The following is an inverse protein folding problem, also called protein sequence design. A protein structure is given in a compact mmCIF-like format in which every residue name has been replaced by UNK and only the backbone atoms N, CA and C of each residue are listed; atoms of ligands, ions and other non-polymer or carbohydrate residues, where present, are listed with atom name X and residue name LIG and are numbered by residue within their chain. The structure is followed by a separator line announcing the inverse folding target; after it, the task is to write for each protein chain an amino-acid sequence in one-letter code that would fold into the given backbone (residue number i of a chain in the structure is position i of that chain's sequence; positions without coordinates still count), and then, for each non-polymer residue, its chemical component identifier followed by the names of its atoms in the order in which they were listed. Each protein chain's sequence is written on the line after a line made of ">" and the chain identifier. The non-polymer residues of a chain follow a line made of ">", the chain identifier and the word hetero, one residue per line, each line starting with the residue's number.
data_IF_036982395088
#
_entry.id   IF_036982395088
#
_cell.length_a   1.000
_cell.length_b   1.000
_cell.length_c   1.000
_cell.angle_alpha   90.00
_cell.angle_beta   90.00
_cell.angle_gamma   90.00
#
_symmetry.space_group_name_H-M   'P 1'
#
loop_
_entity.id
_entity.type
_entity.pdbx_description
1 polymer ?
#
# COMPACT_ATOMS: atom_id res chain seq x y z
N UNK A 1 8.60 5.80 -23.77
CA UNK A 1 7.61 5.56 -22.14
C UNK A 1 6.85 4.42 -22.32
N UNK A 2 7.26 2.95 -21.81
CA UNK A 2 6.76 1.77 -21.67
C UNK A 2 5.88 1.85 -20.89
N UNK A 3 4.49 1.76 -21.59
CA UNK A 3 3.27 1.46 -20.85
C UNK A 3 3.32 0.16 -19.75
N UNK A 4 3.26 0.58 -18.43
CA UNK A 4 3.63 -0.72 -18.06
C UNK A 4 2.02 -0.97 -17.51
N UNK A 5 1.80 -2.22 -17.81
CA UNK A 5 0.75 -3.30 -17.86
C UNK A 5 0.25 -3.31 -16.34
N UNK A 6 -1.37 -2.75 -16.24
CA UNK A 6 -1.61 -3.16 -14.67
C UNK A 6 -1.93 -4.49 -14.25
N UNK A 7 -1.77 -4.11 -13.16
CA UNK A 7 -1.45 -4.92 -11.82
C UNK A 7 -3.08 -5.93 -11.89
N UNK A 8 -4.06 -5.58 -12.27
CA UNK A 8 -5.42 -5.76 -12.00
C UNK A 8 -5.74 -5.61 -11.16
N UNK A 9 -7.71 -5.52 -11.06
CA UNK A 9 -8.36 -5.14 -9.81
C UNK A 9 -8.92 -5.68 -9.00
N UNK A 10 -8.05 -7.15 -9.19
CA UNK A 10 -8.11 -7.88 -8.35
C UNK A 10 -8.35 -7.31 -6.58
N UNK A 11 -8.79 -7.25 -5.81
CA UNK A 11 -8.73 -7.14 -3.65
C UNK A 11 -7.69 -7.13 -3.52
N UNK A 12 -6.74 -6.14 -2.93
CA UNK A 12 -5.77 -6.60 -2.12
C UNK A 12 -5.81 -7.91 -1.30
N UNK A 13 -4.22 -8.75 -1.72
CA UNK A 13 -4.27 -9.48 -0.91
C UNK A 13 -3.09 -9.67 0.50
N UNK A 14 -3.24 -9.87 1.36
CA UNK A 14 -2.01 -9.71 2.42
C UNK A 14 -1.56 -11.60 2.73
N UNK A 15 -0.19 -11.80 2.40
CA UNK A 15 0.63 -13.05 2.63
C UNK A 15 1.43 -12.76 3.83
N UNK A 16 1.96 -13.53 4.55
CA UNK A 16 2.68 -13.35 5.37
C UNK A 16 3.67 -14.38 4.82
N UNK A 17 5.21 -13.84 4.90
CA UNK A 17 6.18 -14.50 4.00
C UNK A 17 7.45 -14.55 4.90
N UNK A 18 8.39 -15.38 4.98
CA UNK A 18 9.89 -15.02 5.20
C UNK A 18 10.93 -14.83 4.39
N UNK A 19 10.85 -13.21 4.38
CA UNK A 19 11.61 -12.75 2.92
C UNK A 19 13.42 -12.84 3.29
N UNK A 20 14.59 -13.20 2.87
CA UNK A 20 15.58 -13.61 2.91
C UNK A 20 16.58 -12.78 1.63
N UNK A 21 16.79 -12.00 2.63
CA UNK A 21 18.19 -11.25 1.71
C UNK A 21 19.75 -11.63 2.12
N UNK A 22 20.54 -11.50 1.80
CA UNK A 22 21.82 -12.14 1.26
C UNK A 22 22.41 -11.12 3.21
N UNK A 23 22.55 -9.25 3.01
CA UNK A 23 22.58 -8.48 3.86
C UNK A 23 22.14 -8.35 5.21
N UNK A 24 20.66 -9.44 5.63
CA UNK A 24 19.70 -9.08 6.79
C UNK A 24 19.39 -10.39 6.79
N UNK A 25 19.44 -11.49 6.30
CA UNK A 25 18.93 -12.95 6.81
C UNK A 25 17.66 -12.79 6.21
N UNK A 26 16.72 -13.74 7.00
CA UNK A 26 15.23 -14.08 6.96
C UNK A 26 14.54 -13.44 7.97
N UNK A 27 13.49 -12.61 6.94
CA UNK A 27 12.73 -11.95 8.37
C UNK A 27 11.12 -11.90 7.79
N UNK A 28 10.30 -12.29 8.86
CA UNK A 28 9.13 -11.98 8.49
C UNK A 28 8.18 -11.06 7.99
N UNK A 29 8.06 -10.77 7.03
CA UNK A 29 7.04 -9.80 6.40
C UNK A 29 5.90 -10.32 6.28
N UNK A 30 4.97 -8.88 5.80
CA UNK A 30 3.34 -9.64 4.95
C UNK A 30 4.00 -8.95 3.37
N UNK A 31 3.25 -9.41 2.63
CA UNK A 31 3.32 -9.17 1.30
C UNK A 31 1.78 -8.06 0.72
N UNK A 32 1.68 -7.24 0.42
CA UNK A 32 0.38 -6.64 0.29
C UNK A 32 0.32 -6.41 -1.15
N UNK A 33 -0.69 -6.98 -2.14
CA UNK A 33 -0.37 -7.04 -3.80
C UNK A 33 -1.65 -6.96 -3.85
N UNK A 34 -2.21 -5.67 -5.03
CA UNK A 34 -3.63 -5.75 -5.82
C UNK A 34 -3.85 -4.22 -5.60
N UNK A 35 -5.70 -4.16 -5.49
CA UNK A 35 -6.04 -3.03 -5.71
C UNK A 35 -6.53 -3.10 -4.30
N UNK A 36 -5.96 -1.79 -3.65
CA UNK A 36 -6.88 -1.03 -2.87
C UNK A 36 -8.51 -0.92 -2.71
N UNK A 37 -8.77 -1.47 -1.43
CA UNK A 37 -10.12 -0.73 -0.88
C UNK A 37 -10.64 -0.71 -0.09
N UNK A 38 -11.84 -0.05 0.53
CA UNK A 38 -12.54 0.24 1.74
C UNK A 38 -12.23 -1.03 2.82
N UNK A 39 -12.27 -2.20 2.81
CA UNK A 39 -12.09 -3.41 3.21
C UNK A 39 -10.69 -3.89 3.42
N UNK A 40 -9.93 -2.94 2.93
CA UNK A 40 -8.34 -3.06 2.47
C UNK A 40 -7.48 -3.29 4.26
N UNK A 41 -8.08 -2.17 5.28
CA UNK A 41 -6.98 -2.23 6.41
C UNK A 41 -7.79 -3.31 7.72
N UNK A 42 -9.18 -3.69 7.11
CA UNK A 42 -9.69 -4.92 7.90
C UNK A 42 -8.62 -6.17 7.86
N UNK A 43 -9.10 -6.28 6.45
CA UNK A 43 -8.07 -7.40 5.83
C UNK A 43 -6.54 -7.32 6.11
N UNK A 44 -6.22 -6.33 6.41
CA UNK A 44 -4.75 -6.18 6.82
C UNK A 44 -4.90 -6.74 8.73
N UNK A 45 -5.85 -5.98 9.25
CA UNK A 45 -5.66 -6.35 10.76
C UNK A 45 -5.85 -7.76 10.94
N UNK A 46 -6.13 -8.56 10.09
CA UNK A 46 -6.57 -10.13 10.32
C UNK A 46 -5.39 -11.00 10.21
N UNK A 47 -4.71 -10.28 9.11
CA UNK A 47 -3.40 -11.01 8.55
C UNK A 47 -2.30 -10.43 9.61
N UNK A 48 -2.25 -9.48 10.09
CA UNK A 48 -1.09 -8.59 11.10
C UNK A 48 -1.00 -8.86 12.56
N UNK A 49 -1.65 -9.29 12.95
CA UNK A 49 -2.21 -9.61 14.07
C UNK A 49 -1.03 -10.39 14.74
N UNK A 50 -0.29 -11.08 14.30
CA UNK A 50 0.50 -12.15 14.80
C UNK A 50 2.36 -11.55 14.22
N UNK A 51 2.25 -10.33 13.49
CA UNK A 51 3.61 -9.69 13.22
C UNK A 51 3.87 -9.19 14.27
N UNK A 52 5.24 -9.02 14.56
CA UNK A 52 6.36 -8.81 15.66
C UNK A 52 6.21 -7.02 15.15
N UNK A 53 6.19 -5.84 16.49
CA UNK A 53 6.55 -4.85 16.05
C UNK A 53 7.98 -4.51 14.76
N UNK A 54 7.80 -3.39 13.98
CA UNK A 54 9.03 -3.30 13.01
C UNK A 54 9.12 -4.56 12.15
N UNK A 55 8.29 -5.43 12.26
CA UNK A 55 8.00 -6.20 10.70
C UNK A 55 8.00 -5.06 9.26
N UNK A 56 7.96 -5.61 8.11
CA UNK A 56 8.44 -4.95 6.71
C UNK A 56 6.62 -5.25 6.66
N UNK A 57 5.87 -4.47 6.02
CA UNK A 57 4.82 -4.54 5.04
C UNK A 57 5.58 -4.21 3.47
N UNK A 58 5.56 -5.33 2.64
CA UNK A 58 5.95 -4.70 1.16
C UNK A 58 4.47 -5.06 0.54
N UNK A 59 4.81 -3.37 -0.42
CA UNK A 59 3.59 -3.16 -1.25
C UNK A 59 3.89 -3.08 -2.83
N UNK A 60 3.02 -3.60 -3.48
CA UNK A 60 2.60 -3.58 -4.96
C UNK A 60 1.33 -3.54 -5.40
N UNK A 61 0.82 -2.41 -5.68
CA UNK A 61 -0.02 -1.89 -6.19
C UNK A 61 -0.10 -0.68 -7.03
N UNK A 62 -1.28 -0.74 -7.68
CA UNK A 62 -1.86 -0.01 -8.77
C UNK A 62 -2.60 1.20 -7.49
N UNK A 63 -2.77 1.24 -7.25
CA UNK A 63 -3.76 2.27 -6.06
C UNK A 63 -5.19 1.76 -5.82
N UNK A 64 -6.58 2.58 -5.97
CA UNK A 64 -7.50 2.00 -5.53
C UNK A 64 -8.40 3.00 -4.78
N UNK A 65 -8.94 2.57 -3.45
CA UNK A 65 -9.62 3.46 -2.63
C UNK A 65 -8.98 4.23 -2.06
N UNK A 66 -9.48 5.65 -1.77
CA UNK A 66 -8.59 6.51 -1.43
C UNK A 66 -8.81 6.46 0.26
N UNK A 67 -9.78 6.49 0.43
CA UNK A 67 -10.22 6.11 2.08
C UNK A 67 -9.60 5.37 2.57
N UNK A 68 -9.80 3.67 1.48
CA UNK A 68 -9.20 2.69 2.14
C UNK A 68 -7.33 2.34 2.13
N UNK A 69 -6.76 3.04 1.41
CA UNK A 69 -5.64 3.56 1.16
C UNK A 69 -5.09 4.57 3.05
N UNK A 70 -5.64 5.39 3.21
CA UNK A 70 -5.52 6.30 4.44
C UNK A 70 -5.21 5.00 5.57
N UNK A 71 -7.16 4.79 5.63
CA UNK A 71 -6.97 3.59 6.54
C UNK A 71 -5.96 2.44 6.80
N UNK A 72 -5.63 2.09 5.91
CA UNK A 72 -4.49 0.86 5.65
C UNK A 72 -3.66 1.48 6.01
N UNK A 73 -2.95 2.82 5.82
CA UNK A 73 -1.72 3.53 6.24
C UNK A 73 -1.51 3.75 7.73
N UNK A 74 -2.99 4.02 8.39
CA UNK A 74 -2.82 4.07 9.53
C UNK A 74 -2.72 2.85 10.49
N UNK A 75 -3.31 2.13 9.77
CA UNK A 75 -3.37 0.67 10.32
C UNK A 75 -2.13 0.04 10.42
N UNK A 76 -1.08 0.31 9.68
CA UNK A 76 0.53 0.17 9.54
C UNK A 76 1.10 0.73 10.23
N UNK A 77 0.98 2.36 10.79
CA UNK A 77 1.67 3.54 11.61
C UNK A 77 1.21 2.53 12.98
N UNK A 78 0.03 2.02 13.21
CA UNK A 78 -0.72 1.84 14.56
C UNK A 78 0.11 0.81 14.87
N UNK A 79 0.68 -0.18 14.23
CA UNK A 79 1.43 -1.30 14.43
C UNK A 79 2.55 -1.11 14.85
N UNK A 80 3.29 0.10 14.48
CA UNK A 80 5.10 0.20 14.12
C UNK A 80 5.96 -0.62 13.04
N UNK A 81 4.46 -0.89 11.89
CA UNK A 81 5.70 -1.31 10.66
C UNK A 81 6.52 -0.83 10.00
N UNK A 82 6.94 -1.09 9.06
CA UNK A 82 7.70 -0.61 8.15
C UNK A 82 7.34 -0.58 6.88
N UNK A 83 7.46 -0.03 5.71
CA UNK A 83 7.33 0.07 4.24
C UNK A 83 8.08 -0.38 3.46
N UNK A 84 7.81 -1.33 2.42
CA UNK A 84 8.94 -0.88 1.17
C UNK A 84 7.97 -1.19 0.11
N UNK A 85 9.15 -0.41 -1.34
CA UNK A 85 7.96 -1.08 -1.89
C UNK A 85 8.76 -2.44 -2.93
N UNK A 86 7.82 -3.14 -3.23
CA UNK A 86 8.75 -4.67 -3.65
C UNK A 86 7.12 -5.46 -4.47
N UNK A 87 7.17 -6.60 -4.86
CA UNK A 87 6.83 -8.07 -4.66
C UNK A 87 8.12 -9.12 -4.56
N UNK A 88 7.08 -10.29 -3.98
CA UNK A 88 7.65 -11.35 -3.06
C UNK A 88 7.57 -12.24 -4.23
N UNK A 89 8.86 -13.08 -4.59
CA UNK A 89 9.09 -14.01 -5.63
C UNK A 89 9.81 -15.90 -4.42
N UNK A 90 8.76 -16.09 -4.71
CA UNK A 90 9.73 -17.21 -4.28
C UNK A 90 10.88 -18.20 -4.84
N UNK A 91 11.64 -18.26 -3.20
CA UNK A 91 13.07 -18.85 -4.23
C UNK A 91 12.97 -20.70 -4.62
N UNK A 92 12.89 -20.33 -5.81
CA UNK A 92 13.35 -22.17 -6.03
C UNK A 92 14.49 -23.14 -5.68
N UNK A 93 14.73 -23.98 -5.55
CA UNK A 93 15.53 -24.63 -4.91
C UNK A 93 16.02 -24.35 -4.04
N UNK A 94 15.47 -23.88 -3.14
CA UNK A 94 15.81 -23.54 -1.57
C UNK A 94 14.52 -23.71 -0.71
N UNK A 95 14.33 -24.89 -0.48
CA UNK A 95 13.20 -26.44 0.00
C UNK A 95 12.94 -25.52 1.14
N UNK A 96 12.64 -24.32 1.68
CA UNK A 96 12.01 -23.95 2.93
C UNK A 96 11.26 -22.94 3.15
N UNK A 97 10.64 -22.68 1.52
CA UNK A 97 9.99 -21.82 1.55
C UNK A 97 10.03 -20.13 1.65
N UNK A 98 10.79 -19.89 1.49
CA UNK A 98 11.80 -18.39 1.24
C UNK A 98 11.30 -17.80 0.19
N UNK A 99 11.18 -16.18 0.71
CA UNK A 99 11.02 -15.17 -0.61
C UNK A 99 12.59 -14.34 -0.42
N UNK A 100 12.26 -13.77 -1.89
CA UNK A 100 13.07 -12.44 -2.00
C UNK A 100 12.08 -11.54 -2.54
N UNK A 101 12.95 -10.30 -2.28
CA UNK A 101 11.37 -8.80 -2.91
C UNK A 101 12.61 -8.62 -4.33
N UNK A 102 12.00 -8.31 -5.23
CA UNK A 102 11.78 -7.82 -6.98
C UNK A 102 11.13 -6.36 -6.57
N UNK A 103 11.74 -6.05 -7.46
CA UNK A 103 11.09 -4.47 -7.68
C UNK A 103 9.31 -4.28 -7.95
N UNK A 104 8.97 -3.48 -7.17
CA UNK A 104 7.36 -2.96 -7.30
C UNK A 104 6.94 -1.46 -7.82
N UNK A 105 5.62 -1.75 -7.61
CA UNK A 105 5.26 -0.06 -7.78
C UNK A 105 4.02 -0.14 -6.57
N UNK A 106 4.05 1.01 -6.30
CA UNK A 106 2.58 1.79 -5.95
C UNK A 106 2.68 2.90 -6.41
N UNK A 107 1.26 2.87 -6.68
CA UNK A 107 0.70 4.05 -7.18
C UNK A 107 -0.19 4.99 -6.96
N UNK A 108 -0.78 6.04 -6.81
CA UNK A 108 -1.83 6.64 -6.10
C UNK A 108 -2.02 6.59 -4.69
N UNK A 109 -3.51 5.95 -4.61
CA UNK A 109 -3.85 5.72 -2.99
C UNK A 109 -2.42 4.33 -2.30
N UNK A 110 -1.92 3.71 -2.87
CA UNK A 110 -0.97 2.99 -2.43
C UNK A 110 0.31 3.96 -1.94
N UNK A 111 0.64 4.72 -2.33
CA UNK A 111 1.82 5.81 -1.83
C UNK A 111 1.17 6.81 -0.49
N UNK A 112 0.03 6.56 -0.70
CA UNK A 112 -0.67 7.06 1.06
C UNK A 112 0.02 5.68 2.30
N UNK A 113 -0.69 4.24 1.69
CA UNK A 113 -0.45 3.32 2.50
C UNK A 113 1.33 3.07 2.64
N UNK A 114 1.90 3.31 1.17
CA UNK A 114 3.22 3.33 2.07
C UNK A 114 3.72 4.79 3.02
N UNK A 115 3.30 5.88 3.03
CA UNK A 115 3.72 6.79 4.16
C UNK A 115 3.65 6.43 5.32
N UNK A 116 2.29 5.03 5.89
CA UNK A 116 1.82 4.70 6.61
C UNK A 116 3.12 3.93 7.59
N UNK A 117 4.36 3.27 6.80
CA UNK A 117 5.22 2.82 7.47
C UNK A 117 6.53 4.11 8.65
N UNK A 118 6.71 3.06 9.70
CA UNK A 118 8.01 4.20 10.71
C UNK A 118 9.09 4.16 9.50
N UNK A 119 9.62 3.19 8.93
CA UNK A 119 10.83 3.48 8.26
C UNK A 119 10.19 2.98 7.00
N UNK A 120 10.38 3.57 5.68
CA UNK A 120 10.06 3.57 4.49
C UNK A 120 10.92 3.26 3.66
N UNK A 121 11.17 2.65 2.81
CA UNK A 121 12.35 1.44 2.06
C UNK A 121 12.25 2.01 0.58
N UNK A 122 12.47 2.47 -0.43
CA UNK A 122 12.59 2.51 -1.96
C UNK A 122 13.86 2.37 -2.85
N UNK A 123 13.78 1.04 -3.72
CA UNK A 123 14.91 0.95 -3.99
C UNK A 123 15.15 1.75 -5.86
N UNK A 124 16.09 1.70 -6.12
CA UNK A 124 16.22 2.61 -7.66
C UNK A 124 15.43 1.74 -8.39
N UNK A 125 14.84 0.72 -8.47
CA UNK A 125 14.20 0.22 -9.45
C UNK A 125 12.35 0.38 -9.14
N UNK A 126 12.31 0.52 -7.94
CA UNK A 126 10.76 0.71 -7.56
C UNK A 126 10.20 1.92 -8.35
N UNK A 127 9.00 1.66 -8.55
CA UNK A 127 8.48 2.88 -8.68
C UNK A 127 7.36 3.32 -7.90
N UNK A 128 7.37 4.54 -7.38
CA UNK A 128 6.03 5.62 -6.95
C UNK A 128 5.62 6.44 -7.71
N UNK A 129 4.20 6.75 -7.53
CA UNK A 129 3.74 7.66 -8.42
C UNK A 129 2.78 8.13 -7.42
N UNK A 130 1.97 9.21 -8.06
CA UNK A 130 0.83 10.30 -7.83
C UNK A 130 0.28 10.56 -9.25
N UNK A 131 -1.02 10.35 -9.17
CA UNK A 131 -1.60 11.58 -10.29
C UNK A 131 -2.84 11.94 -9.74
N UNK A 132 -3.11 12.80 -10.13
CA UNK A 132 -4.51 13.36 -9.78
C UNK A 132 -5.70 12.61 -9.94
N UNK A 133 -6.27 13.23 -8.40
CA UNK A 133 -7.84 12.49 -7.66
C UNK A 133 -8.92 12.92 -8.78
N UNK A 134 -9.13 11.42 -8.99
CA UNK A 134 -10.47 11.62 -10.06
C UNK A 134 -11.75 11.06 -9.15
N UNK A 135 -12.70 11.80 -9.15
CA UNK A 135 -13.97 12.18 -8.38
C UNK A 135 -14.74 11.01 -9.26
N UNK A 136 -14.93 10.00 -9.09
CA UNK A 136 -16.17 8.82 -9.65
C UNK A 136 -17.51 8.95 -8.93
N UNK A 137 -18.48 9.40 -9.79
CA UNK A 137 -19.77 9.61 -9.02
C UNK A 137 -20.19 11.22 -8.95
N UNK A 138 -19.89 12.24 -9.28
CA UNK A 138 -20.36 12.94 -9.86
C UNK A 138 -21.45 13.11 -10.92
N UNK A 139 -22.54 12.59 -10.47
CA UNK A 139 -23.76 12.49 -11.48
C UNK A 139 -23.96 14.23 -10.90
N UNK A 140 -24.02 14.49 -12.36
CA UNK A 140 -24.08 16.19 -12.55
C UNK A 140 -26.04 15.90 -12.65
N UNK A 141 -26.45 16.08 -11.63
CA UNK A 141 -27.88 16.60 -11.19
C UNK A 141 -27.32 17.77 -10.97
N UNK A 142 -27.72 18.49 -11.93
CA UNK A 142 -28.25 20.14 -11.82
C UNK A 142 -29.18 20.37 -10.97
N UNK A 143 -28.31 21.21 -9.91
CA UNK A 143 -28.98 22.37 -8.56
C UNK A 143 -28.33 22.10 -7.24
N UNK A 144 -27.20 20.68 -6.76
CA UNK A 144 -27.08 20.78 -5.34
C UNK A 144 -25.24 21.10 -5.43
N UNK A 145 -24.65 21.94 -4.37
CA UNK A 145 -23.40 22.55 -4.56
C UNK A 145 -22.63 21.29 -3.69
N UNK A 146 -22.82 19.85 -3.88
CA UNK A 146 -22.40 18.80 -2.89
C UNK A 146 -21.14 18.58 -3.61
N UNK A 147 -21.02 18.66 -4.67
CA UNK A 147 -18.92 18.06 -5.54
C UNK A 147 -17.93 19.10 -4.84
N UNK A 148 -18.25 20.79 -4.85
CA UNK A 148 -16.95 21.06 -3.93
C UNK A 148 -16.34 21.25 -2.38
N UNK A 149 -17.70 20.80 -1.57
CA UNK A 149 -17.39 20.09 -0.42
C UNK A 149 -16.76 19.42 -0.39
N UNK A 150 -17.14 17.95 -1.19
CA UNK A 150 -16.86 16.65 -1.09
C UNK A 150 -14.98 16.93 -1.09
N UNK A 151 -14.79 17.49 -2.22
CA UNK A 151 -13.48 18.01 -2.55
C UNK A 151 -12.77 18.42 -1.48
N UNK A 152 -13.02 19.52 -0.93
CA UNK A 152 -12.64 20.23 0.06
C UNK A 152 -12.25 19.09 1.36
N UNK A 153 -13.41 18.74 1.49
CA UNK A 153 -13.06 17.60 2.83
C UNK A 153 -12.09 16.31 2.86
N UNK A 154 -11.63 15.87 1.48
CA UNK A 154 -10.97 15.08 1.09
C UNK A 154 -9.73 15.59 0.56
N UNK A 155 -9.71 16.85 0.34
CA UNK A 155 -8.05 17.20 0.42
C UNK A 155 -7.67 17.19 1.85
N UNK A 156 -8.66 18.02 2.90
CA UNK A 156 -8.03 18.33 4.09
C UNK A 156 -7.90 17.16 4.77
N UNK A 157 -9.10 16.12 4.43
CA UNK A 157 -8.15 14.82 5.25
C UNK A 157 -6.57 14.28 5.00
N UNK A 158 -6.73 14.32 3.50
CA UNK A 158 -5.38 13.78 2.99
C UNK A 158 -4.44 14.66 3.55
N UNK A 159 -4.52 15.94 3.97
CA UNK A 159 -3.24 16.82 3.87
C UNK A 159 -2.94 16.66 5.88
N UNK A 160 -3.81 16.25 6.65
CA UNK A 160 -3.77 16.24 7.93
C UNK A 160 -3.32 14.54 7.92
N UNK A 161 -3.21 13.72 7.24
CA UNK A 161 -2.72 12.39 7.23
C UNK A 161 -1.22 12.35 6.91
N UNK A 162 -1.14 13.48 6.00
CA UNK A 162 0.43 12.98 5.03
C UNK A 162 1.14 13.68 6.13
N UNK A 163 0.48 14.48 7.46
CA UNK A 163 0.97 15.62 8.16
C UNK A 163 1.39 14.83 9.72
N UNK A 164 0.57 14.08 9.47
CA UNK A 164 0.60 12.76 10.86
C UNK A 164 1.02 11.44 10.66
N UNK A 165 1.88 12.04 9.23
CA UNK A 165 2.75 10.62 8.93
C UNK A 165 4.56 10.65 8.82
N UNK A 166 4.45 12.34 9.29
CA UNK A 166 5.78 12.54 9.39
C UNK A 166 6.60 12.83 8.01
#
# INVERSE_FOLDING_TARGET
>A
MEKLAPLGQEAMQFTTANVCEEARGCQLAVSAQGWITKESAKRFFERASALPDGATIILNSDGGDLQGGIELGKAIRAKHLNSRIGTIKANEGKGNGSFTIQAGRCLSACALVFLGGVNRTLEPADIIGFHGLTVVGASSEVGKPSGEMHAKDILGALGRYIESMG
#
